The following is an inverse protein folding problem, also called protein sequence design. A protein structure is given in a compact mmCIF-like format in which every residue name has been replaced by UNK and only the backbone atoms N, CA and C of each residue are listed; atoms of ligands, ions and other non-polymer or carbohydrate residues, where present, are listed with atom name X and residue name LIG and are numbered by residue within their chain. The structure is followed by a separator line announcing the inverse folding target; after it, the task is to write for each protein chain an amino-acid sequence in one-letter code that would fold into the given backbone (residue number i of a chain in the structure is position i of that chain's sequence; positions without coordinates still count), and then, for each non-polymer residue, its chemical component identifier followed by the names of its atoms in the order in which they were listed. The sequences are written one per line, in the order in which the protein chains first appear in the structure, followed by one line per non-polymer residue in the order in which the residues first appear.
data_IF_781259897180
#
_entry.id   IF_781259897180
#
_cell.length_a   1.000
_cell.length_b   1.000
_cell.length_c   1.000
_cell.angle_alpha   90.00
_cell.angle_beta   90.00
_cell.angle_gamma   90.00
#
_symmetry.space_group_name_H-M   'P 1'
#
loop_
_entity.id
_entity.type
_entity.pdbx_description
1 polymer ?
#
# COMPACT_ATOMS: atom_id res chain seq x y z
N UNK A 1 -49.99 13.67 23.69
CA UNK A 1 -48.66 13.46 24.64
C UNK A 1 -47.90 12.16 25.04
N UNK A 2 -46.79 12.49 24.56
CA UNK A 2 -45.30 11.60 25.18
C UNK A 2 -45.38 10.73 24.55
N UNK A 3 -43.86 9.84 24.14
CA UNK A 3 -42.93 10.45 23.74
C UNK A 3 -42.19 10.41 22.98
N UNK A 4 -41.33 11.43 22.28
CA UNK A 4 -40.41 10.80 21.30
C UNK A 4 -39.36 10.11 22.27
N UNK A 5 -39.14 8.66 21.15
CA UNK A 5 -38.01 7.89 21.02
C UNK A 5 -36.89 7.98 20.11
N UNK A 6 -36.41 8.64 19.93
CA UNK A 6 -34.84 8.96 19.17
C UNK A 6 -34.46 7.50 19.17
N UNK A 7 -34.22 7.12 17.88
CA UNK A 7 -33.14 6.35 17.64
C UNK A 7 -32.74 6.49 16.52
N UNK A 8 -31.93 7.28 16.22
CA UNK A 8 -30.83 7.58 15.42
C UNK A 8 -29.44 7.24 16.03
N UNK A 9 -29.17 5.85 14.77
CA UNK A 9 -27.68 5.40 14.50
C UNK A 9 -27.98 4.60 13.57
N UNK A 10 -28.26 4.49 12.30
CA UNK A 10 -27.35 3.41 12.14
C UNK A 10 -26.30 3.84 10.44
N UNK A 11 -25.16 2.82 10.37
CA UNK A 11 -24.72 3.34 9.94
C UNK A 11 -23.35 4.58 9.55
N UNK A 12 -22.69 4.81 10.38
CA UNK A 12 -21.49 5.00 10.25
C UNK A 12 -20.78 3.66 10.17
N UNK A 13 -19.85 3.91 8.98
CA UNK A 13 -18.52 3.07 8.49
C UNK A 13 -18.70 2.58 7.35
N UNK A 14 -18.94 3.22 5.96
CA UNK A 14 -18.33 3.14 4.77
C UNK A 14 -16.65 4.09 4.05
N UNK A 15 -16.31 4.50 5.57
CA UNK A 15 -15.01 4.78 5.05
C UNK A 15 -14.39 3.45 5.77
N UNK A 16 -14.44 2.66 4.30
CA UNK A 16 -12.82 2.16 4.13
C UNK A 16 -12.33 3.04 4.03
N UNK A 17 -11.24 3.54 5.22
CA UNK A 17 -10.18 3.58 5.06
C UNK A 17 -9.19 3.06 4.55
N UNK A 18 -9.06 2.64 3.13
CA UNK A 18 -7.71 1.91 2.60
C UNK A 18 -6.87 3.22 2.82
N UNK A 19 -6.50 3.15 4.16
CA UNK A 19 -5.06 3.70 4.80
C UNK A 19 -3.89 2.46 4.03
N UNK A 20 -3.58 2.84 3.38
CA UNK A 20 -2.60 2.32 1.70
C UNK A 20 -1.64 1.79 2.75
N UNK A 21 -0.93 0.99 1.90
CA UNK A 21 0.21 0.20 2.36
C UNK A 21 1.15 1.50 2.90
N UNK A 22 2.35 0.56 4.89
CA UNK A 22 2.96 1.85 4.99
C UNK A 22 3.54 0.73 5.86
N UNK A 23 4.98 1.63 5.61
CA UNK A 23 6.35 0.57 6.40
C UNK A 23 6.81 -0.10 4.78
N UNK A 24 7.87 -1.00 5.52
CA UNK A 24 8.68 -1.10 4.67
C UNK A 24 8.52 -3.01 4.08
N UNK A 25 8.70 -3.45 3.01
CA UNK A 25 8.65 -4.29 2.76
C UNK A 25 9.91 -4.61 1.96
N UNK A 26 9.92 -6.32 2.18
CA UNK A 26 11.44 -6.76 1.43
C UNK A 26 11.29 -8.07 1.22
N UNK A 27 12.02 -9.02 -0.16
CA UNK A 27 11.82 -10.07 -0.32
C UNK A 27 13.16 -10.62 1.05
N UNK A 28 13.10 -12.09 0.17
CA UNK A 28 13.35 -12.82 1.43
C UNK A 28 15.16 -12.37 1.67
N UNK A 29 15.72 -12.29 0.34
CA UNK A 29 17.36 -11.84 0.82
C UNK A 29 17.74 -10.73 1.25
N UNK A 30 16.47 -9.60 1.04
CA UNK A 30 16.81 -8.09 1.50
C UNK A 30 17.48 -7.38 0.76
N UNK A 31 18.02 -7.96 -0.75
CA UNK A 31 18.39 -7.02 -1.96
C UNK A 31 17.51 -6.19 -2.44
N UNK A 32 16.57 -6.24 -2.13
CA UNK A 32 14.93 -5.59 -2.98
C UNK A 32 13.74 -5.18 -1.63
N UNK A 33 13.95 -3.76 -1.82
CA UNK A 33 12.74 -3.28 -0.76
C UNK A 33 11.90 -2.03 -1.52
N UNK A 34 10.70 -1.91 -0.77
CA UNK A 34 9.61 -0.64 -1.23
C UNK A 34 9.21 -0.09 0.28
N UNK A 35 9.82 0.83 0.58
CA UNK A 35 9.15 1.50 2.30
C UNK A 35 8.03 2.47 1.61
N UNK A 36 7.14 2.33 2.15
CA UNK A 36 5.60 3.13 1.97
C UNK A 36 6.31 3.90 2.73
N UNK A 37 6.13 5.34 2.44
CA UNK A 37 6.25 6.70 3.02
C UNK A 37 4.49 7.25 3.10
N UNK A 38 4.37 8.10 4.29
CA UNK A 38 3.24 8.63 4.17
C UNK A 38 2.98 9.72 2.71
N UNK A 39 1.69 10.23 2.35
CA UNK A 39 1.33 10.93 1.46
C UNK A 39 1.36 10.70 0.33
N UNK A 40 1.43 9.25 -0.36
CA UNK A 40 1.69 8.42 -2.02
C UNK A 40 3.67 8.70 -2.52
N UNK A 41 4.39 8.47 -1.24
CA UNK A 41 5.36 8.31 -1.82
C UNK A 41 5.91 6.67 -0.80
N UNK A 42 7.33 6.27 -1.67
CA UNK A 42 7.82 5.13 -1.44
C UNK A 42 9.26 5.52 -1.37
N UNK A 43 9.77 4.97 -0.99
CA UNK A 43 11.54 4.77 -1.24
C UNK A 43 11.48 2.91 -1.56
N UNK A 44 11.71 3.13 -3.11
CA UNK A 44 11.89 1.55 -3.61
C UNK A 44 13.87 2.19 -3.76
N UNK A 45 14.42 0.71 -3.47
CA UNK A 45 15.50 0.00 -3.37
C UNK A 45 15.92 -1.18 -3.93
N UNK A 46 17.08 -1.44 -4.76
CA UNK A 46 17.29 -2.62 -5.24
C UNK A 46 18.78 -2.87 -5.75
N UNK A 47 19.54 -3.79 -5.22
CA UNK A 47 21.14 -3.76 -5.97
C UNK A 47 22.13 -2.83 -5.96
N UNK A 48 21.79 -2.11 -4.76
CA UNK A 48 22.57 -1.26 -3.95
C UNK A 48 22.41 0.16 -4.58
N UNK A 49 20.93 0.09 -5.93
CA UNK A 49 20.15 1.24 -5.56
C UNK A 49 19.11 1.86 -5.05
N UNK A 50 18.90 2.75 -4.57
CA UNK A 50 17.77 3.12 -4.27
C UNK A 50 16.96 4.72 -4.72
N UNK A 51 15.56 4.92 -4.76
CA UNK A 51 15.09 6.37 -5.30
C UNK A 51 13.77 6.35 -4.56
N UNK A 52 13.45 7.62 -5.02
CA UNK A 52 12.15 7.95 -4.54
C UNK A 52 10.45 7.67 -5.94
N UNK A 53 10.04 7.41 -5.40
CA UNK A 53 8.86 6.63 -6.46
C UNK A 53 7.81 7.11 -5.86
N UNK A 54 6.42 7.83 -6.62
CA UNK A 54 4.78 7.74 -6.22
C UNK A 54 4.10 6.32 -6.04
N UNK A 55 3.36 6.34 -5.56
CA UNK A 55 2.34 5.36 -5.18
C UNK A 55 0.84 5.93 -5.38
N UNK A 56 0.15 4.96 -5.74
CA UNK A 56 -1.42 4.45 -5.86
C UNK A 56 -1.97 3.26 -5.87
N UNK A 57 -2.70 3.41 -4.57
CA UNK A 57 -3.46 1.96 -4.57
C UNK A 57 -4.19 1.96 -4.97
N UNK A 58 -4.99 0.57 -5.90
CA UNK A 58 -6.17 0.90 -6.36
C UNK A 58 -6.65 -0.83 -6.16
N UNK A 59 -7.79 -0.82 -4.69
CA UNK A 59 -7.89 -2.22 -4.48
C UNK A 59 -6.56 -3.15 -3.67
N UNK A 60 -6.83 -4.07 -4.29
CA UNK A 60 -4.82 -5.18 -4.09
C UNK A 60 -4.28 -4.98 -4.72
N UNK A 61 -3.70 -3.87 -5.38
CA UNK A 61 -2.82 -3.62 -6.89
C UNK A 61 -2.22 -2.15 -5.74
N UNK A 62 -0.98 -1.95 -5.81
CA UNK A 62 0.13 -0.83 -5.78
C UNK A 62 0.60 -0.71 -6.98
N UNK A 63 0.53 0.78 -7.94
CA UNK A 63 1.24 0.96 -8.65
C UNK A 63 2.18 2.18 -8.20
N UNK A 64 3.63 1.45 -8.42
CA UNK A 64 4.50 1.87 -8.16
C UNK A 64 5.47 2.75 -9.52
N UNK A 65 5.20 4.66 -9.78
CA UNK A 65 5.59 5.15 -10.53
C UNK A 65 7.04 5.40 -10.51
N UNK A 66 8.04 4.68 -11.40
CA UNK A 66 9.39 4.52 -11.56
C UNK A 66 9.84 4.86 -12.30
N UNK A 67 10.16 6.02 -13.04
CA UNK A 67 10.89 6.66 -13.98
C UNK A 67 9.72 8.11 -14.57
N UNK A 68 10.04 8.89 -15.08
CA UNK A 68 10.20 9.97 -16.17
C UNK A 68 8.92 9.89 -17.00
N UNK A 69 8.76 8.97 -17.50
CA UNK A 69 7.94 8.03 -18.14
C UNK A 69 6.74 7.72 -17.92
N UNK A 70 6.55 7.90 -16.75
CA UNK A 70 5.11 7.17 -16.37
C UNK A 70 5.18 5.41 -16.14
N UNK A 71 6.25 5.02 -16.40
CA UNK A 71 6.43 3.42 -16.16
C UNK A 71 5.58 2.93 -14.54
N UNK A 72 5.05 2.17 -14.27
CA UNK A 72 4.96 2.12 -12.92
C UNK A 72 4.73 0.21 -12.94
N UNK A 73 5.51 0.19 -11.69
CA UNK A 73 5.64 -1.28 -11.22
C UNK A 73 4.13 -1.88 -10.35
N UNK A 74 3.97 -3.10 -10.77
CA UNK A 74 2.67 -3.40 -9.98
C UNK A 74 2.63 -4.15 -8.67
N UNK A 75 2.36 -3.86 -8.01
CA UNK A 75 2.80 -4.86 -6.32
C UNK A 75 1.32 -5.06 -5.76
N UNK A 76 0.92 -6.82 -6.48
CA UNK A 76 -0.47 -7.20 -5.93
C UNK A 76 -0.19 -7.94 -4.75
N UNK A 77 -0.92 -7.26 -3.53
CA UNK A 77 -1.90 -7.52 -2.60
C UNK A 77 -1.70 -9.23 -2.33
N UNK A 78 -1.49 -10.37 -1.74
CA UNK A 78 -1.40 -11.27 -1.41
C UNK A 78 -3.01 -11.26 0.30
N UNK A 79 -3.31 -12.60 0.32
CA UNK A 79 -4.06 -13.06 1.33
C UNK A 79 -3.05 -13.05 2.71
N UNK A 80 -2.34 -13.48 2.69
CA UNK A 80 -1.19 -13.36 4.17
C UNK A 80 -0.43 -12.06 3.75
N UNK A 81 -0.75 -10.69 3.56
CA UNK A 81 -0.61 -8.85 3.38
C UNK A 81 1.38 -8.85 2.98
N UNK A 82 1.30 -9.82 2.38
CA UNK A 82 2.64 -9.58 1.49
C UNK A 82 2.56 -9.02 -0.38
N UNK A 83 3.30 -8.71 -0.96
CA UNK A 83 2.93 -8.14 -2.32
C UNK A 83 3.97 -9.13 -2.91
N UNK A 84 2.87 -9.19 -4.17
CA UNK A 84 3.76 -10.37 -5.11
C UNK A 84 4.16 -9.35 -6.74
N UNK A 85 5.45 -9.10 -7.15
CA UNK A 85 5.52 -8.58 -8.18
C UNK A 85 6.50 -9.37 -9.43
N UNK A 86 7.07 -8.92 -10.10
CA UNK A 86 7.73 -9.35 -11.23
C UNK A 86 8.51 -9.60 -10.71
N UNK A 87 9.61 -9.71 -10.10
CA UNK A 87 10.70 -10.17 -9.16
C UNK A 87 10.77 -10.96 -7.95
N UNK A 88 9.20 -11.26 -7.38
CA UNK A 88 9.78 -12.05 -5.98
C UNK A 88 8.26 -11.33 -5.54
N UNK A 89 7.86 -11.99 -4.26
CA UNK A 89 7.28 -11.21 -3.13
C UNK A 89 7.96 -10.56 -2.28
N UNK A 90 7.60 -9.38 -1.50
CA UNK A 90 7.86 -8.58 -0.67
C UNK A 90 6.81 -8.14 0.63
N UNK A 91 7.74 -9.24 1.53
CA UNK A 91 6.60 -9.23 2.93
C UNK A 91 6.85 -7.62 3.78
N UNK A 92 6.21 -7.17 4.68
CA UNK A 92 6.59 -6.59 5.40
C UNK A 92 7.18 -6.82 6.34
N UNK A 93 8.76 -5.85 6.52
CA UNK A 93 9.39 -6.24 7.61
C UNK A 93 8.96 -5.20 9.00
N UNK A 94 9.52 -5.89 10.18
CA UNK A 94 8.86 -5.41 11.59
C UNK A 94 9.48 -4.31 11.63
#
# INVERSE_FOLDING_TARGET
MGRAGVMMVAALVLAGCSQGPSGRYEDRSGLVFVDFMGDGEAMVGGLGMAGRAQWKAQGDVVYLVTGADGSALQLKKRADGCYEWTLGVLCKTV
#
